data_IF_178326536214
#
_entry.id   IF_178326536214
#
_cell.length_a   1.000
_cell.length_b   1.000
_cell.length_c   1.000
_cell.angle_alpha   90.00
_cell.angle_beta   90.00
_cell.angle_gamma   90.00
#
_symmetry.space_group_name_H-M   'P 1'
#
loop_
_entity.id
_entity.type
_entity.pdbx_description
1 polymer ?
#
# COMPACT_ATOMS: atom_id res chain seq x y z
N UNK A 1 -10.03 -17.11 5.74
CA UNK A 1 -9.74 -15.74 4.87
C UNK A 1 -9.10 -15.10 6.33
N UNK A 2 -9.71 -14.84 7.32
CA UNK A 2 -10.04 -14.05 8.37
C UNK A 2 -9.35 -13.65 9.32
N UNK A 3 -8.78 -15.00 10.19
CA UNK A 3 -7.16 -15.24 10.63
C UNK A 3 -6.08 -15.04 9.72
N UNK A 4 -6.04 -15.26 8.67
CA UNK A 4 -4.96 -15.17 8.00
C UNK A 4 -4.74 -13.75 7.45
N UNK A 5 -5.54 -13.18 7.71
CA UNK A 5 -5.38 -11.97 7.68
C UNK A 5 -5.00 -10.79 8.97
N UNK A 6 -5.61 -11.62 9.96
CA UNK A 6 -5.15 -11.11 11.85
C UNK A 6 -3.46 -11.78 11.94
N UNK A 7 -3.00 -12.31 11.25
CA UNK A 7 -1.79 -13.41 11.38
C UNK A 7 -1.43 -12.16 10.59
N UNK A 8 -1.45 -11.73 9.56
CA UNK A 8 -0.45 -11.19 8.49
C UNK A 8 0.05 -9.76 9.08
N UNK A 9 -1.51 -9.31 9.47
CA UNK A 9 -1.38 -7.85 10.28
C UNK A 9 -0.30 -7.79 11.79
N UNK A 10 -0.67 -9.30 12.49
CA UNK A 10 0.45 -9.17 13.45
C UNK A 10 1.96 -9.91 13.27
N UNK A 11 2.15 -10.00 12.11
CA UNK A 11 3.65 -10.18 11.33
C UNK A 11 3.89 -8.82 11.14
N UNK A 12 3.17 -7.99 10.60
CA UNK A 12 3.15 -6.98 10.27
C UNK A 12 3.98 -5.87 11.17
N UNK A 13 3.20 -5.76 12.22
CA UNK A 13 3.42 -5.12 13.66
C UNK A 13 4.85 -5.85 14.17
N UNK A 14 5.10 -6.88 13.94
CA UNK A 14 6.62 -7.22 14.28
C UNK A 14 7.90 -6.68 13.47
N UNK A 15 7.51 -6.47 12.02
CA UNK A 15 8.34 -6.15 11.41
C UNK A 15 8.46 -4.94 10.85
N UNK A 16 8.04 -3.96 11.34
CA UNK A 16 7.92 -1.86 11.70
C UNK A 16 9.11 -2.23 12.36
N UNK A 17 8.89 -2.79 13.88
CA UNK A 17 10.01 -2.66 14.93
C UNK A 17 11.32 -3.04 14.37
N UNK A 18 11.28 -3.89 13.49
CA UNK A 18 12.45 -4.44 13.58
C UNK A 18 13.15 -3.63 12.09
N UNK A 19 12.59 -2.90 11.39
CA UNK A 19 12.50 -1.95 10.48
C UNK A 19 13.49 -2.84 9.02
N UNK A 20 13.08 -4.12 9.10
CA UNK A 20 13.68 -5.07 7.84
C UNK A 20 13.42 -4.65 6.70
N UNK A 21 14.44 -4.19 6.20
CA UNK A 21 14.35 -3.82 4.23
C UNK A 21 13.38 -4.96 3.65
N UNK A 22 12.57 -4.62 2.50
CA UNK A 22 11.98 -5.27 1.64
C UNK A 22 12.47 -6.50 1.03
N UNK A 23 12.01 -7.77 0.75
CA UNK A 23 12.86 -8.83 0.51
C UNK A 23 11.52 -9.55 -0.29
N UNK A 24 12.31 -10.27 -1.12
CA UNK A 24 11.57 -11.82 -1.64
C UNK A 24 10.90 -12.53 -0.34
N UNK A 25 11.76 -12.50 0.55
CA UNK A 25 11.40 -13.56 1.84
C UNK A 25 10.22 -13.12 2.45
N UNK A 26 10.35 -11.65 2.98
CA UNK A 26 9.09 -11.14 3.40
C UNK A 26 7.44 -10.83 2.32
N UNK A 27 8.03 -11.12 1.05
CA UNK A 27 6.67 -10.90 0.06
C UNK A 27 6.02 -12.52 0.29
N UNK A 28 6.51 -13.72 0.29
CA UNK A 28 6.62 -14.96 0.48
C UNK A 28 5.69 -14.82 1.44
N UNK A 29 6.54 -14.55 2.87
CA UNK A 29 5.61 -14.73 3.98
C UNK A 29 4.28 -13.92 4.45
N UNK A 30 4.50 -12.83 3.77
CA UNK A 30 3.10 -12.22 4.13
C UNK A 30 2.01 -12.77 3.00
N UNK A 31 2.58 -13.38 1.83
CA UNK A 31 1.65 -14.20 0.65
C UNK A 31 1.08 -15.62 1.68
N UNK A 32 2.06 -16.00 2.38
CA UNK A 32 1.63 -17.65 3.13
C UNK A 32 0.73 -17.25 4.09
N UNK A 33 0.92 -15.85 5.04
CA UNK A 33 -0.27 -15.40 6.04
C UNK A 33 -1.66 -14.99 5.48
N UNK A 34 -1.51 -14.45 4.54
CA UNK A 34 -2.55 -14.59 3.50
C UNK A 34 -3.87 -15.16 2.88
N UNK A 35 -2.62 -16.28 2.61
CA UNK A 35 -3.82 -17.70 2.22
C UNK A 35 -3.29 -18.72 3.15
N UNK A 36 -3.29 -18.70 4.49
CA UNK A 36 -2.99 -19.34 5.53
C UNK A 36 -4.33 -20.66 4.81
N UNK A 37 -5.38 -20.87 4.60
CA UNK A 37 -6.13 -21.66 4.69
C UNK A 37 -5.76 -22.72 2.91
N UNK A 38 -5.02 -21.82 2.00
CA UNK A 38 -4.59 -22.73 0.95
C UNK A 38 -3.08 -23.29 1.39
N UNK A 39 -3.01 -24.17 1.85
CA UNK A 39 -1.85 -25.03 1.88
C UNK A 39 -1.25 -25.07 0.55
N UNK A 40 -1.72 -25.79 -0.31
CA UNK A 40 -0.56 -26.21 -1.73
C UNK A 40 -0.56 -24.87 -2.42
N UNK A 41 -0.93 -23.21 -2.41
CA UNK A 41 -0.41 -22.31 -3.02
C UNK A 41 -0.09 -20.94 -2.08
N UNK A 42 0.02 -21.45 -1.30
CA UNK A 42 0.66 -20.18 0.18
C UNK A 42 1.93 -19.91 -0.15
N UNK A 43 2.15 -18.86 -0.61
CA UNK A 43 3.92 -18.68 -0.35
C UNK A 43 4.50 -19.28 -1.44
N UNK A 44 3.94 -19.74 -2.36
CA UNK A 44 4.47 -19.84 -3.83
C UNK A 44 4.22 -19.18 -5.01
N UNK A 45 4.98 -18.80 -5.69
CA UNK A 45 4.95 -17.90 -7.15
C UNK A 45 4.08 -19.14 -8.16
N UNK A 46 3.18 -18.15 -8.85
CA UNK A 46 1.89 -19.05 -9.84
C UNK A 46 2.94 -20.09 -10.54
N UNK A 47 2.37 -20.46 -11.41
CA UNK A 47 3.27 -21.64 -12.22
C UNK A 47 2.86 -22.41 -13.52
N UNK A 48 1.74 -21.11 -13.59
CA UNK A 48 1.80 -20.43 -15.10
C UNK A 48 1.09 -18.91 -15.18
N UNK A 49 0.56 -18.66 -16.50
CA UNK A 49 0.02 -17.44 -16.57
C UNK A 49 -1.16 -17.06 -15.90
N UNK A 50 -1.39 -15.91 -15.39
CA UNK A 50 -2.87 -15.68 -15.02
C UNK A 50 -2.99 -14.15 -15.41
N UNK A 51 -4.53 -14.23 -15.58
CA UNK A 51 -4.81 -12.62 -16.03
C UNK A 51 -5.85 -11.96 -14.67
N UNK A 52 -5.68 -10.78 -14.63
CA UNK A 52 -6.34 -9.71 -13.48
C UNK A 52 -7.79 -9.27 -14.34
N UNK A 53 -8.81 -10.31 -13.36
CA UNK A 53 -9.84 -10.27 -14.25
C UNK A 53 -10.36 -8.49 -14.39
N UNK A 54 -10.94 -7.79 -15.48
CA UNK A 54 -11.31 -6.71 -15.78
C UNK A 54 -10.56 -5.55 -16.15
N UNK A 55 -9.27 -6.42 -16.62
CA UNK A 55 -8.58 -5.30 -17.31
C UNK A 55 -7.75 -6.07 -18.56
N UNK A 56 -7.33 -5.22 -19.13
CA UNK A 56 -6.68 -5.58 -20.79
C UNK A 56 -5.12 -5.76 -20.78
N UNK A 57 -4.79 -5.83 -19.83
CA UNK A 57 -3.08 -6.02 -19.85
C UNK A 57 -2.72 -7.31 -19.19
N UNK A 58 -1.91 -7.95 -19.77
CA UNK A 58 -1.55 -9.33 -19.37
C UNK A 58 -0.22 -9.03 -18.29
N UNK A 59 -0.47 -9.92 -17.81
CA UNK A 59 0.43 -10.10 -15.85
C UNK A 59 1.67 -11.06 -16.34
N UNK A 60 2.82 -10.34 -15.88
CA UNK A 60 4.34 -10.88 -16.13
C UNK A 60 4.28 -12.16 -15.97
N UNK A 61 4.77 -12.88 -17.10
CA UNK A 61 4.73 -14.33 -17.84
C UNK A 61 5.28 -15.02 -15.90
N UNK A 62 4.75 -16.00 -15.70
CA UNK A 62 5.03 -17.12 -14.66
C UNK A 62 6.94 -17.43 -14.28
N UNK A 63 7.02 -17.46 -15.52
CA UNK A 63 8.98 -17.82 -15.66
C UNK A 63 10.05 -16.50 -15.15
N UNK A 64 9.17 -15.30 -15.16
CA UNK A 64 10.02 -14.29 -15.12
C UNK A 64 9.69 -13.15 -13.59
N UNK A 65 8.64 -13.70 -13.00
CA UNK A 65 8.30 -13.61 -11.79
C UNK A 65 9.06 -13.02 -10.89
N UNK A 66 10.08 -14.17 -10.26
CA UNK A 66 11.32 -13.98 -9.49
C UNK A 66 12.33 -12.93 -10.00
N UNK A 67 12.54 -12.98 -11.52
CA UNK A 67 13.42 -11.89 -11.90
C UNK A 67 12.95 -10.41 -11.57
N UNK A 68 11.63 -10.43 -12.10
CA UNK A 68 10.68 -8.99 -11.80
C UNK A 68 10.66 -8.39 -10.37
N UNK A 69 10.38 -9.35 -9.69
CA UNK A 69 10.59 -9.04 -8.33
C UNK A 69 11.47 -8.56 -7.81
N UNK A 70 12.55 -9.23 -8.18
CA UNK A 70 14.35 -9.00 -7.72
C UNK A 70 14.34 -7.40 -8.12
N UNK A 71 14.30 -7.37 -9.19
CA UNK A 71 14.47 -6.05 -10.00
C UNK A 71 13.83 -4.70 -9.18
N UNK A 72 12.32 -5.37 -9.05
CA UNK A 72 11.23 -4.16 -8.39
C UNK A 72 11.61 -4.28 -6.82
N UNK A 73 12.17 -4.93 -6.00
CA UNK A 73 12.70 -5.03 -5.02
C UNK A 73 13.93 -3.86 -5.12
N UNK A 74 14.92 -4.05 -5.57
CA UNK A 74 15.86 -3.93 -5.90
C UNK A 74 16.16 -1.80 -6.34
N UNK A 75 15.13 -1.93 -7.13
CA UNK A 75 14.59 -0.51 -7.34
C UNK A 75 14.00 0.32 -6.56
N UNK A 76 13.00 -0.40 -5.36
CA UNK A 76 12.40 -0.05 -3.80
C UNK A 76 13.24 0.44 -3.08
N UNK A 77 14.73 -0.35 -2.82
CA UNK A 77 15.49 -0.55 -1.83
C UNK A 77 16.44 0.67 -1.98
N UNK A 78 16.77 0.55 -3.25
CA UNK A 78 18.13 1.66 -3.37
C UNK A 78 17.28 3.02 -4.02
N UNK A 79 15.92 3.37 -3.97
CA UNK A 79 15.37 4.61 -4.37
C UNK A 79 15.65 5.87 -3.34
N UNK A 80 15.92 7.00 -3.59
CA UNK A 80 16.15 8.41 -2.82
C UNK A 80 14.47 9.15 -3.08
N UNK A 81 13.32 8.67 -3.97
CA UNK A 81 12.22 9.22 -4.56
C UNK A 81 11.39 9.42 -2.70
N UNK A 82 10.69 10.50 -2.71
CA UNK A 82 9.38 10.36 -1.48
C UNK A 82 8.97 9.37 -1.44
N UNK A 83 8.47 8.42 0.37
CA UNK A 83 8.47 7.52 0.13
C UNK A 83 6.84 7.64 0.40
N UNK A 84 6.27 7.99 -0.41
CA UNK A 84 4.47 7.78 -0.54
C UNK A 84 4.27 7.35 -2.11
N UNK A 85 5.51 8.52 -2.65
CA UNK A 85 6.09 8.42 -4.19
C UNK A 85 6.11 6.53 -4.82
N UNK A 86 7.45 6.60 -3.72
CA UNK A 86 8.19 5.18 -3.49
C UNK A 86 7.13 4.04 -3.83
N UNK A 87 6.57 3.94 -2.78
CA UNK A 87 5.48 2.88 -2.05
C UNK A 87 4.45 2.63 -2.85
N UNK A 88 3.75 4.14 -3.89
CA UNK A 88 3.34 4.08 -4.97
C UNK A 88 3.21 3.60 -6.14
N UNK A 89 4.51 3.67 -6.07
CA UNK A 89 4.88 2.81 -7.48
C UNK A 89 5.69 1.29 -7.58
N UNK A 90 5.71 1.10 -6.42
CA UNK A 90 6.46 -0.29 -5.90
C UNK A 90 4.89 -1.06 -5.87
N UNK A 91 3.92 -0.36 -5.66
CA UNK A 91 2.24 -1.13 -5.52
C UNK A 91 1.79 -1.37 -6.43
N UNK A 92 2.05 -0.31 -7.37
CA UNK A 92 1.50 -0.50 -9.09
C UNK A 92 2.39 -1.52 -9.44
N UNK A 93 3.10 -1.41 -9.50
CA UNK A 93 4.65 -2.76 -10.25
C UNK A 93 4.11 -3.77 -9.86
N UNK A 94 3.51 -4.21 -8.53
CA UNK A 94 3.78 -5.74 -7.88
C UNK A 94 2.71 -5.86 -8.24
N UNK A 95 1.03 -4.88 -8.28
CA UNK A 95 -0.06 -5.66 -8.91
C UNK A 95 0.26 -6.09 -10.40
N UNK A 96 1.24 -5.43 -10.51
CA UNK A 96 1.43 -5.65 -12.44
C UNK A 96 2.06 -6.78 -13.03
N UNK A 97 3.14 -7.20 -11.74
CA UNK A 97 3.94 -8.80 -11.69
C UNK A 97 2.88 -9.47 -11.64
N UNK A 98 1.67 -9.62 -10.73
CA UNK A 98 0.57 -10.53 -10.16
C UNK A 98 1.49 -11.90 -9.82
N UNK A 99 2.42 -11.68 -8.98
CA UNK A 99 3.54 -13.19 -8.48
C UNK A 99 2.50 -14.62 -8.13
N UNK A 100 1.25 -14.47 -7.99
CA UNK A 100 0.46 -15.17 -6.83
C UNK A 100 -0.55 -15.83 -7.69
N UNK A 101 -1.01 -16.94 -7.65
CA UNK A 101 -2.16 -17.23 -8.19
C UNK A 101 -3.38 -16.63 -7.77
N UNK A 102 -3.32 -16.24 -6.27
CA UNK A 102 -4.72 -15.59 -5.46
C UNK A 102 -3.93 -14.78 -4.42
N UNK A 103 -4.12 -13.66 -4.08
CA UNK A 103 -4.18 -12.99 -2.93
C UNK A 103 -3.40 -12.22 -3.09
N UNK A 104 -2.67 -11.72 -4.07
CA UNK A 104 -1.91 -10.38 -5.27
C UNK A 104 -2.38 -9.43 -4.58
N UNK A 105 -3.64 -8.47 -4.43
CA UNK A 105 -4.24 -7.83 -3.87
C UNK A 105 -4.43 -7.22 -2.44
N UNK A 106 -4.49 -8.32 -2.11
CA UNK A 106 -4.07 -8.60 0.03
C UNK A 106 -2.50 -8.28 0.26
N UNK A 107 -2.13 -8.91 -0.25
CA UNK A 107 -0.62 -8.94 -0.09
C UNK A 107 0.37 -7.56 -0.31
N UNK A 108 -0.41 -7.26 -1.87
CA UNK A 108 0.57 -5.59 -2.22
C UNK A 108 -0.31 -4.70 -1.20
N UNK A 109 -1.31 -4.75 -0.80
CA UNK A 109 -1.89 -3.87 0.05
C UNK A 109 -1.38 -3.73 1.15
N UNK A 110 -1.01 -4.77 1.87
CA UNK A 110 -0.23 -4.65 3.19
C UNK A 110 1.34 -4.61 3.00
N UNK A 111 1.90 -4.75 2.08
CA UNK A 111 3.04 -4.38 1.89
C UNK A 111 3.64 -2.53 1.45
N UNK A 112 2.43 -2.36 1.17
CA UNK A 112 2.23 -1.11 0.38
C UNK A 112 1.88 0.13 2.29
N UNK A 113 1.18 -0.69 2.95
CA UNK A 113 1.10 -0.61 4.72
C UNK A 113 2.16 -0.60 5.36
N UNK A 114 2.85 -1.39 5.16
CA UNK A 114 4.02 -1.65 5.74
C UNK A 114 5.06 -0.80 5.80
N UNK A 115 5.37 -0.51 4.65
CA UNK A 115 6.51 0.68 4.36
C UNK A 115 5.55 1.59 4.51
N UNK A 116 4.17 2.10 4.30
CA UNK A 116 3.80 3.39 5.10
C UNK A 116 4.30 3.63 6.43
N UNK A 117 3.85 2.35 7.28
CA UNK A 117 4.30 2.66 9.05
C UNK A 117 5.67 2.14 9.54
N UNK A 118 6.26 1.86 8.28
CA UNK A 118 8.01 2.18 8.58
C UNK A 118 8.56 3.34 8.74
N UNK A 119 7.69 4.38 7.71
CA UNK A 119 8.38 5.80 8.14
C UNK A 119 7.59 6.69 8.59
N UNK A 120 6.71 5.95 9.34
CA UNK A 120 5.93 6.79 9.98
C UNK A 120 4.50 7.35 9.95
N UNK A 121 3.84 6.90 8.78
CA UNK A 121 2.42 7.18 8.06
C UNK A 121 1.47 6.28 8.77
N UNK A 122 0.43 6.48 8.30
CA UNK A 122 -0.80 5.59 9.23
C UNK A 122 -1.22 4.73 7.97
N UNK A 123 -2.00 3.46 8.36
CA UNK A 123 -2.17 2.45 7.82
C UNK A 123 -3.18 2.92 6.54
N UNK A 124 -3.16 2.64 5.46
CA UNK A 124 -4.87 3.09 4.69
C UNK A 124 -5.86 1.84 4.50
N UNK A 125 -6.69 2.27 4.57
CA UNK A 125 -7.50 1.26 4.08
C UNK A 125 -8.87 1.75 2.99
N UNK A 126 -8.32 1.06 1.94
CA UNK A 126 -9.24 1.28 0.26
C UNK A 126 -10.46 0.66 0.51
N UNK A 127 -11.41 1.83 0.57
CA UNK A 127 -12.99 1.59 0.53
C UNK A 127 -13.63 1.34 -0.42
N UNK A 128 -14.60 0.59 -0.16
CA UNK A 128 -15.38 -0.27 -1.58
C UNK A 128 -15.79 1.15 -2.43
N UNK A 129 -16.13 2.39 -1.65
CA UNK A 129 -16.66 3.19 -2.41
C UNK A 129 -15.68 4.41 -3.20
N UNK A 130 -13.97 3.67 -3.39
CA UNK A 130 -13.06 4.07 -3.56
C UNK A 130 -12.58 3.49 -4.72
N UNK A 131 -12.79 2.20 -4.82
CA UNK A 131 -12.50 0.89 -5.55
C UNK A 131 -12.17 1.10 -7.07
N UNK A 132 -13.28 2.00 -7.64
CA UNK A 132 -13.14 2.21 -8.75
C UNK A 132 -12.10 2.84 -9.19
N UNK A 133 -11.36 4.84 -8.32
CA UNK A 133 -10.97 5.48 -8.20
C UNK A 133 -9.25 4.75 -8.23
N UNK A 134 -8.94 3.74 -7.28
CA UNK A 134 -8.12 3.19 -6.87
C UNK A 134 -7.40 1.81 -8.63
N UNK A 135 -8.30 1.19 -9.18
CA UNK A 135 -8.26 0.51 -10.09
C UNK A 135 -8.00 1.49 -10.86
N UNK A 136 -8.21 2.21 -11.49
CA UNK A 136 -8.05 3.41 -12.70
C UNK A 136 -6.89 4.34 -12.44
N UNK A 137 -6.51 4.21 -11.34
CA UNK A 137 -5.30 4.80 -10.82
C UNK A 137 -4.02 3.36 -11.09
N UNK A 138 -4.36 2.59 -10.67
CA UNK A 138 -3.20 1.48 -10.65
C UNK A 138 -3.84 1.03 -12.77
N UNK A 139 -4.31 0.94 -13.06
CA UNK A 139 -4.25 0.55 -14.67
C UNK A 139 -3.77 1.89 -15.42
N UNK A 140 -4.10 2.86 -15.07
CA UNK A 140 -2.95 4.29 -15.94
C UNK A 140 -1.64 4.50 -15.58
N UNK A 141 -0.95 3.86 -14.18
CA UNK A 141 0.43 3.53 -13.76
C UNK A 141 1.12 2.70 -14.38
N UNK A 142 0.08 1.12 -14.81
CA UNK A 142 0.36 0.37 -15.26
C UNK A 142 0.47 0.28 -17.08
N UNK A 143 -0.46 1.03 -17.40
CA UNK A 143 0.04 0.86 -18.91
C UNK A 143 0.31 2.07 -19.49
N UNK A 144 0.85 3.26 -18.73
CA UNK A 144 0.90 4.62 -19.45
C UNK A 144 2.39 4.87 -18.72
N UNK A 145 2.75 4.28 -17.53
CA UNK A 145 4.01 4.42 -16.16
C UNK A 145 3.72 5.54 -15.78
N UNK A 146 2.43 6.24 -16.35
CA UNK A 146 2.36 7.74 -14.86
C UNK A 146 1.42 6.95 -13.76
N UNK A 147 2.48 7.04 -12.61
CA UNK A 147 2.26 6.53 -11.62
C UNK A 147 1.54 7.98 -10.31
N UNK A 148 1.24 9.17 -10.98
CA UNK A 148 0.39 10.25 -10.69
C UNK A 148 -0.67 10.01 -9.87
N UNK A 149 -1.33 9.48 -10.47
CA UNK A 149 -2.93 8.79 -9.77
C UNK A 149 -2.78 8.30 -8.69
N UNK A 150 -1.60 7.00 -8.98
CA UNK A 150 -1.68 6.06 -7.88
C UNK A 150 -1.37 6.50 -6.60
N UNK A 151 -0.56 7.97 -6.95
CA UNK A 151 0.49 8.70 -5.69
C UNK A 151 -0.49 9.43 -5.21
N UNK A 152 -0.84 9.95 -5.87
CA UNK A 152 -2.49 11.44 -4.96
C UNK A 152 -3.33 10.50 -4.54
N UNK A 153 -3.77 9.45 -5.38
CA UNK A 153 -4.83 8.11 -3.66
C UNK A 153 -4.08 7.70 -2.94
N UNK A 154 -3.15 7.50 -2.59
CA UNK A 154 -2.36 6.63 -1.50
C UNK A 154 -2.20 8.12 -0.74
N UNK A 155 -2.34 9.49 -1.06
CA UNK A 155 -1.88 10.87 -0.28
C UNK A 155 -3.37 10.92 0.26
N UNK A 156 -3.85 10.71 -0.80
CA UNK A 156 -5.85 11.47 -0.14
C UNK A 156 -6.22 10.18 0.63
N UNK A 157 -5.63 9.34 1.16
CA UNK A 157 -6.01 8.20 1.74
C UNK A 157 -4.90 8.09 2.81
N UNK A 158 -4.15 8.54 2.95
CA UNK A 158 -3.33 8.86 4.26
C UNK A 158 -3.94 10.42 4.87
N UNK A 159 -4.06 10.95 4.00
CA UNK A 159 -5.14 12.20 5.06
C UNK A 159 -6.31 11.96 5.69
N UNK A 160 -6.96 11.53 4.69
CA UNK A 160 -8.01 10.84 5.12
C UNK A 160 -8.15 9.90 6.94
N UNK A 161 -6.77 8.88 6.49
CA UNK A 161 -6.58 8.06 7.86
C UNK A 161 -6.45 9.28 8.72
N UNK A 162 -5.85 10.30 8.64
CA UNK A 162 -5.18 10.87 9.72
C UNK A 162 -6.13 11.53 10.22
N UNK A 163 -6.99 12.18 9.50
CA UNK A 163 -8.21 12.97 10.22
C UNK A 163 -9.01 12.09 11.19
N UNK A 164 -9.39 11.02 10.61
CA UNK A 164 -9.81 9.90 11.71
C UNK A 164 -9.09 9.42 12.90
N UNK A 165 -7.81 9.59 12.81
CA UNK A 165 -7.25 9.70 14.55
C UNK A 165 -7.24 11.05 14.57
N UNK A 166 -6.67 12.15 14.01
CA UNK A 166 -7.04 13.78 14.53
C UNK A 166 -8.29 13.98 15.91
N UNK A 167 -9.60 13.18 15.53
CA UNK A 167 -10.92 13.25 16.34
C UNK A 167 -10.48 12.90 17.25
N UNK A 168 -9.69 11.93 17.89
CA UNK A 168 -9.09 11.23 19.40
C UNK A 168 -8.40 11.78 19.76
N UNK A 169 -7.21 13.16 19.07
CA UNK A 169 -6.75 13.46 20.01
C UNK A 169 -7.09 14.37 21.05
N UNK A 170 -6.45 14.17 22.27
CA UNK A 170 -6.93 15.43 23.08
C UNK A 170 -6.39 16.84 22.81
N UNK A 171 -7.07 17.85 23.65
CA UNK A 171 -6.33 19.26 23.10
C UNK A 171 -5.22 19.58 23.20
N UNK A 172 -4.46 18.88 24.12
CA UNK A 172 -2.62 19.45 24.04
C UNK A 172 -1.99 18.75 22.89
N UNK A 173 -2.94 17.78 22.41
CA UNK A 173 -2.09 17.09 21.10
C UNK A 173 -2.70 18.08 20.14
N UNK A 174 -3.61 18.50 19.76
CA UNK A 174 -4.33 19.50 19.01
C UNK A 174 -3.58 20.47 18.56
N UNK A 175 -3.13 21.40 20.11
CA UNK A 175 -2.24 22.52 20.01
C UNK A 175 -1.19 22.27 19.45
N UNK A 176 -0.61 21.31 20.03
CA UNK A 176 0.96 21.17 19.49
C UNK A 176 0.69 20.38 18.14
N UNK A 177 0.14 19.92 17.41
CA UNK A 177 0.04 19.17 15.86
C UNK A 177 -0.68 21.03 15.30
N UNK A 178 -1.79 21.74 15.67
CA UNK A 178 -1.66 23.01 14.48
C UNK A 178 -0.49 23.84 15.14
N UNK A 179 0.35 24.15 16.15
CA UNK A 179 1.51 24.97 15.69
C UNK A 179 2.38 24.33 15.35
N UNK A 180 2.87 22.88 14.84
CA UNK A 180 3.50 22.26 13.90
C UNK A 180 2.86 22.40 12.54
N UNK A 181 1.59 22.29 11.84
CA UNK A 181 1.27 22.95 10.99
C UNK A 181 1.72 24.08 10.11
N UNK A 182 1.35 25.19 11.19
CA UNK A 182 1.68 26.64 11.02
C UNK A 182 3.27 27.29 11.29
N UNK A 183 4.03 26.35 11.94
CA UNK A 183 5.50 26.51 12.25
C UNK A 183 5.84 25.79 10.26
N UNK A 184 5.81 25.01 9.98
CA UNK A 184 5.77 24.80 8.42
C UNK A 184 4.83 25.23 7.50
N UNK A 185 4.05 26.45 7.88
CA UNK A 185 3.62 27.45 6.58
C UNK A 185 2.60 26.42 6.25
N UNK A 186 1.56 25.91 6.61
CA UNK A 186 0.38 24.60 6.52
C UNK A 186 -0.71 25.52 7.05
N UNK A 187 -1.41 25.94 6.11
CA UNK A 187 -3.12 26.45 6.95
C UNK A 187 -3.89 25.58 7.23
N UNK A 188 -4.30 25.52 8.97
CA UNK A 188 -4.49 24.68 9.39
C UNK A 188 -6.45 24.98 8.89
N UNK A 189 -6.54 26.11 8.95
CA UNK A 189 -7.95 26.36 8.27
C UNK A 189 -8.33 25.73 7.15
N UNK A 190 -7.56 25.66 6.30
CA UNK A 190 -7.64 24.96 4.81
C UNK A 190 -7.45 23.70 5.02
N UNK A 191 -6.94 22.94 5.68
CA UNK A 191 -6.74 21.29 5.97
C UNK A 191 -8.31 21.37 6.91
N UNK A 192 -8.14 21.33 7.91
CA UNK A 192 -9.66 21.19 8.55
C UNK A 192 -10.95 21.22 7.22
N UNK A 193 -11.18 22.01 6.71
CA UNK A 193 -12.00 22.88 5.34
C UNK A 193 -12.23 21.29 4.51
N UNK A 194 -10.98 21.16 4.28
CA UNK A 194 -10.65 19.82 2.96
C UNK A 194 -11.07 18.74 3.61
N UNK A 195 -10.54 18.38 5.11
CA UNK A 195 -10.79 17.07 6.14
C UNK A 195 -12.54 17.29 6.26
N UNK A 196 -13.11 18.15 6.33
CA UNK A 196 -14.52 17.81 7.28
C UNK A 196 -15.48 17.45 5.71
N UNK A 197 -15.39 18.00 4.58
CA UNK A 197 -15.76 17.86 3.27
C UNK A 197 -16.11 16.26 2.75
N UNK A 198 -14.58 15.92 3.83
CA UNK A 198 -14.66 14.27 3.40
C UNK A 198 -15.13 13.48 4.56
N UNK A 199 -15.42 13.97 5.21
CA UNK A 199 -15.83 13.17 7.05
C UNK A 199 -17.68 13.18 6.73
N UNK A 200 -18.32 14.10 5.93
CA UNK A 200 -19.87 13.90 6.12
C UNK A 200 -20.54 13.43 4.25
N UNK A 201 -19.87 13.12 3.97
CA UNK A 201 -20.26 12.19 2.68
C UNK A 201 -19.79 10.38 3.60
#
# INVERSE_FOLDING_TARGET
EVKGQEYAINFLKEIIKVKEPLSLRLIIEFHSLVLNDDIENRGKFKQSNNEILGTDFETIPYYLVEEKLTELIDKFNNSNEDIIRKVSCFHADFEKIHPFIDGNGRTGRLLLNLELMKNGYPIIVIKNEDREKYYNALETAQMNLDYSMITNFVKESIENTFWIYYRYFDESMKIKFEKYLEQNGIDVKKVHKNSMKNILK
#
